data_IF_765953085071
#
_entry.id   IF_765953085071
#
_cell.length_a   1.000
_cell.length_b   1.000
_cell.length_c   1.000
_cell.angle_alpha   90.00
_cell.angle_beta   90.00
_cell.angle_gamma   90.00
#
_symmetry.space_group_name_H-M   'P 1'
#
loop_
_entity.id
_entity.type
_entity.pdbx_description
1 polymer ?
#
# COMPACT_ATOMS: atom_id res chain seq x y z
N UNK A 1 -11.66 -11.23 20.33
CA UNK A 1 -10.77 -10.88 20.15
C UNK A 1 -9.98 -9.39 20.06
N UNK A 2 -8.66 -8.85 19.95
CA UNK A 2 -8.59 -7.57 19.41
C UNK A 2 -7.52 -7.25 18.37
N UNK A 3 -7.60 -6.43 17.57
CA UNK A 3 -7.10 -6.16 15.99
C UNK A 3 -6.69 -4.90 16.71
N UNK A 4 -5.60 -4.59 16.03
CA UNK A 4 -4.49 -3.36 16.44
C UNK A 4 -3.88 -3.12 14.73
N UNK A 5 -4.17 -1.84 14.24
CA UNK A 5 -4.16 -2.25 12.57
C UNK A 5 -2.99 -1.00 12.68
N UNK A 6 -2.08 -1.00 11.62
CA UNK A 6 -1.11 0.16 11.68
C UNK A 6 -0.37 -0.36 13.36
N UNK A 7 -0.20 -1.53 13.72
CA UNK A 7 0.47 -1.32 15.10
C UNK A 7 2.10 -0.54 15.18
N UNK A 8 2.76 -0.82 13.94
CA UNK A 8 3.93 -0.25 13.95
C UNK A 8 4.41 1.57 14.19
N UNK A 9 3.09 2.27 14.09
CA UNK A 9 2.85 3.81 14.45
C UNK A 9 2.50 3.54 16.01
N UNK A 10 1.67 2.78 16.47
CA UNK A 10 1.26 2.60 17.78
C UNK A 10 2.86 2.54 18.79
N UNK A 11 3.48 1.65 18.36
CA UNK A 11 4.82 1.00 18.74
C UNK A 11 5.88 2.01 18.93
N UNK A 12 5.68 3.09 17.55
CA UNK A 12 6.87 4.13 18.01
C UNK A 12 6.18 5.14 19.25
N UNK A 13 4.87 5.38 18.99
CA UNK A 13 4.49 6.46 20.01
C UNK A 13 4.43 5.91 21.34
N UNK A 14 4.17 4.50 21.53
CA UNK A 14 4.28 4.39 23.08
C UNK A 14 4.98 2.85 23.14
N UNK A 15 6.04 3.05 23.86
CA UNK A 15 7.43 1.91 24.00
C UNK A 15 7.06 0.91 24.78
N UNK A 16 5.34 0.80 25.16
CA UNK A 16 5.20 0.40 26.74
C UNK A 16 3.83 -0.39 26.14
N UNK A 17 3.31 -0.05 24.71
CA UNK A 17 2.79 -0.90 24.06
C UNK A 17 2.89 -2.43 24.26
N UNK A 18 3.84 -2.64 23.75
CA UNK A 18 4.03 -4.27 23.59
C UNK A 18 4.07 -4.98 25.09
N UNK A 19 4.65 -4.23 26.45
CA UNK A 19 3.88 -5.21 27.09
C UNK A 19 2.57 -4.74 27.52
N UNK A 20 2.04 -4.16 27.61
CA UNK A 20 0.47 -3.84 27.52
C UNK A 20 -0.18 -4.90 27.09
N UNK A 21 -0.01 -5.31 25.58
CA UNK A 21 -0.46 -6.24 24.90
C UNK A 21 -0.04 -7.95 25.35
N UNK A 22 1.02 -7.86 26.18
CA UNK A 22 1.61 -8.99 26.57
C UNK A 22 0.67 -9.47 27.72
N UNK A 23 0.61 -8.39 28.77
CA UNK A 23 -0.30 -8.09 29.85
C UNK A 23 -1.64 -9.28 29.30
N UNK A 24 -1.92 -8.68 28.40
CA UNK A 24 -3.85 -9.24 27.55
C UNK A 24 -3.59 -10.66 27.69
N UNK A 25 -2.23 -11.16 26.91
CA UNK A 25 -2.23 -13.08 27.20
C UNK A 25 -1.74 -13.61 28.45
N UNK A 26 -2.06 -12.60 29.30
CA UNK A 26 -1.85 -13.23 30.98
C UNK A 26 -3.13 -14.18 31.37
N UNK A 27 -3.32 -15.05 31.55
CA UNK A 27 -4.07 -16.26 32.21
C UNK A 27 -4.89 -16.19 32.99
N UNK A 28 -4.06 -15.47 34.16
CA UNK A 28 -4.28 -15.07 35.66
C UNK A 28 -5.29 -13.88 35.78
N UNK A 29 -4.95 -13.19 34.68
CA UNK A 29 -5.70 -11.68 34.23
C UNK A 29 -6.73 -11.80 33.70
N UNK A 30 -6.78 -12.84 32.29
CA UNK A 30 -7.89 -12.77 31.83
C UNK A 30 -7.99 -14.52 31.39
N UNK A 31 -9.10 -15.29 31.71
CA UNK A 31 -8.68 -16.85 32.03
C UNK A 31 -9.24 -17.00 30.69
N UNK A 32 -9.86 -16.27 30.03
CA UNK A 32 -10.66 -17.06 28.52
C UNK A 32 -9.47 -16.94 27.31
N UNK A 33 -9.76 -17.80 26.41
CA UNK A 33 -8.74 -17.66 25.25
C UNK A 33 -9.26 -16.07 24.47
N UNK A 34 -7.82 -15.15 24.21
CA UNK A 34 -7.25 -14.36 23.55
C UNK A 34 -6.55 -14.36 22.28
N UNK A 35 -7.27 -14.28 21.42
CA UNK A 35 -6.45 -13.83 20.15
C UNK A 35 -6.13 -12.15 20.16
N UNK A 36 -5.22 -11.71 19.57
CA UNK A 36 -4.52 -10.25 19.17
C UNK A 36 -3.98 -10.44 17.67
N UNK A 37 -4.59 -9.97 17.38
CA UNK A 37 -3.85 -9.29 15.91
C UNK A 37 -3.27 -8.10 15.62
N UNK A 38 -1.78 -8.20 14.94
CA UNK A 38 -1.47 -7.25 14.83
C UNK A 38 -1.01 -6.93 13.51
N UNK A 39 -1.74 -5.69 13.27
CA UNK A 39 -1.50 -5.87 11.39
C UNK A 39 -0.50 -4.38 11.06
N UNK A 40 0.06 -4.48 9.84
CA UNK A 40 1.20 -3.44 9.49
C UNK A 40 1.01 -3.45 7.77
N UNK A 41 0.62 -2.47 7.24
CA UNK A 41 1.06 -2.17 6.11
C UNK A 41 2.62 -2.23 5.63
N UNK A 42 3.43 -2.00 6.03
CA UNK A 42 5.19 -1.95 6.09
C UNK A 42 5.59 -3.07 6.40
N UNK A 43 5.81 -4.12 5.05
CA UNK A 43 6.26 -5.42 5.09
C UNK A 43 7.56 -5.34 5.52
N UNK A 44 8.27 -4.48 4.90
CA UNK A 44 9.76 -3.99 5.55
C UNK A 44 10.00 -3.88 6.99
N UNK A 45 9.60 -2.88 7.67
CA UNK A 45 9.37 -3.10 9.17
C UNK A 45 8.77 -4.61 9.81
N UNK A 46 7.74 -5.34 9.33
CA UNK A 46 7.85 -6.61 10.56
C UNK A 46 9.05 -7.77 9.44
N UNK A 47 9.39 -7.80 8.48
CA UNK A 47 10.37 -8.05 8.13
C UNK A 47 11.98 -7.98 8.94
N UNK A 48 12.25 -6.84 8.67
CA UNK A 48 13.87 -6.33 9.15
C UNK A 48 14.23 -5.84 10.14
N UNK A 49 13.00 -4.62 10.74
CA UNK A 49 12.71 -4.01 11.87
C UNK A 49 12.06 -4.27 13.16
N UNK A 50 11.67 -4.89 13.27
CA UNK A 50 9.97 -5.56 14.02
C UNK A 50 10.97 -6.24 15.20
N UNK A 51 11.80 -7.48 15.05
CA UNK A 51 12.83 -8.07 15.98
C UNK A 51 13.66 -7.08 16.62
N UNK A 52 14.52 -6.22 16.08
CA UNK A 52 15.45 -5.20 16.59
C UNK A 52 14.57 -3.85 17.60
N UNK A 53 13.50 -3.23 17.02
CA UNK A 53 12.22 -2.93 17.66
C UNK A 53 12.05 -3.07 18.97
N UNK A 54 11.29 -4.81 18.78
CA UNK A 54 11.08 -5.55 20.12
C UNK A 54 11.57 -6.14 21.18
N UNK A 55 13.11 -6.09 20.78
CA UNK A 55 14.04 -7.45 21.08
C UNK A 55 14.04 -8.97 20.82
N UNK A 56 14.82 -9.46 20.84
CA UNK A 56 14.77 -11.02 20.49
C UNK A 56 13.64 -11.81 21.56
N UNK A 57 14.12 -11.60 23.03
CA UNK A 57 13.20 -12.52 24.19
C UNK A 57 11.45 -11.87 23.48
N UNK A 58 11.19 -10.28 23.26
CA UNK A 58 9.62 -9.92 22.64
C UNK A 58 8.97 -10.21 21.66
N UNK A 59 10.27 -10.29 20.61
CA UNK A 59 9.90 -11.35 19.16
C UNK A 59 8.91 -12.49 19.25
N UNK A 60 10.00 -13.90 20.15
CA UNK A 60 9.84 -14.53 20.40
C UNK A 60 8.37 -14.89 20.82
N UNK A 61 7.54 -13.98 21.21
CA UNK A 61 6.21 -14.28 22.09
C UNK A 61 5.28 -14.14 20.69
N UNK A 62 5.52 -13.76 19.76
CA UNK A 62 4.73 -13.47 18.51
C UNK A 62 4.48 -14.91 18.36
N UNK A 63 3.14 -15.69 18.04
CA UNK A 63 2.53 -16.87 18.01
C UNK A 63 3.07 -17.41 16.29
N UNK A 64 2.36 -15.99 15.78
CA UNK A 64 2.65 -16.59 14.15
C UNK A 64 2.67 -14.92 13.28
N UNK A 65 3.30 -14.88 12.29
CA UNK A 65 3.48 -14.07 11.33
C UNK A 65 3.35 -14.54 10.00
N UNK A 66 2.11 -13.98 9.34
CA UNK A 66 1.45 -14.01 8.48
C UNK A 66 1.69 -13.13 7.15
N UNK A 67 2.20 -13.34 6.07
CA UNK A 67 2.38 -11.82 4.87
C UNK A 67 1.13 -12.61 4.57
N UNK A 68 0.02 -11.18 3.93
CA UNK A 68 -0.99 -11.26 3.11
C UNK A 68 -0.48 -11.24 1.82
N UNK A 69 -0.31 -11.79 0.57
CA UNK A 69 0.16 -11.78 -0.62
C UNK A 69 -0.90 -11.35 -1.64
N UNK A 70 -0.86 -10.43 -2.76
CA UNK A 70 -2.10 -10.42 -3.73
C UNK A 70 -2.60 -11.63 -4.46
N UNK A 71 -3.41 -11.70 -4.44
CA UNK A 71 -4.38 -12.65 -5.16
C UNK A 71 -3.78 -12.90 -6.63
N UNK A 72 -3.46 -14.27 -6.87
CA UNK A 72 -2.84 -14.96 -7.85
C UNK A 72 -3.76 -14.75 -9.13
N UNK A 73 -3.51 -14.97 -10.07
CA UNK A 73 -4.06 -14.86 -11.99
C UNK A 73 -5.16 -15.86 -11.68
N UNK A 74 -5.23 -16.87 -11.03
CA UNK A 74 -6.13 -18.25 -10.70
C UNK A 74 -7.25 -18.01 -9.85
N UNK A 75 -6.47 -17.17 -8.40
CA UNK A 75 -7.82 -16.20 -7.66
C UNK A 75 -8.99 -15.40 -8.41
N UNK A 76 -8.17 -14.43 -9.32
CA UNK A 76 -8.59 -13.37 -9.78
C UNK A 76 -9.80 -14.12 -10.60
N UNK A 77 -9.35 -15.17 -11.79
CA UNK A 77 -10.01 -15.85 -12.66
C UNK A 77 -11.50 -16.53 -11.69
N UNK A 78 -10.96 -17.10 -10.30
CA UNK A 78 -12.24 -17.51 -9.38
C UNK A 78 -13.47 -16.41 -8.81
N UNK A 79 -12.57 -15.14 -8.76
CA UNK A 79 -13.56 -14.14 -8.56
C UNK A 79 -14.56 -13.37 -9.52
N UNK A 80 -14.28 -13.99 -10.86
CA UNK A 80 -14.70 -13.24 -12.43
C UNK A 80 -15.35 -14.32 -13.04
N UNK A 81 -16.14 -15.32 -12.10
CA UNK A 81 -16.78 -16.36 -12.65
C UNK A 81 -17.65 -16.24 -13.96
N UNK A 82 -18.05 -15.19 -14.39
CA UNK A 82 -18.71 -15.03 -15.76
C UNK A 82 -17.79 -14.22 -16.57
N UNK A 83 -16.65 -14.20 -16.38
CA UNK A 83 -15.68 -13.81 -17.29
C UNK A 83 -15.05 -14.98 -18.06
N UNK A 84 -14.94 -14.68 -19.20
CA UNK A 84 -13.82 -15.32 -20.03
C UNK A 84 -12.69 -15.17 -19.93
N UNK A 85 -11.31 -16.05 -20.02
CA UNK A 85 -9.90 -16.14 -19.26
C UNK A 85 -9.36 -14.63 -19.95
N UNK A 86 -9.62 -14.68 -21.28
CA UNK A 86 -9.30 -13.52 -21.66
C UNK A 86 -9.42 -11.78 -21.47
N UNK A 87 -10.85 -11.86 -20.52
CA UNK A 87 -11.07 -10.96 -19.79
C UNK A 87 -10.56 -10.46 -18.65
N UNK A 88 -10.16 -11.43 -17.68
CA UNK A 88 -9.35 -11.77 -16.38
C UNK A 88 -8.18 -11.49 -16.97
N UNK A 89 -7.19 -11.68 -17.94
CA UNK A 89 -6.48 -11.57 -18.32
C UNK A 89 -6.07 -9.90 -18.48
N UNK A 90 -7.13 -9.19 -19.08
CA UNK A 90 -7.17 -7.62 -19.06
C UNK A 90 -7.20 -7.10 -17.45
N UNK A 91 -8.16 -7.50 -16.99
CA UNK A 91 -8.40 -6.95 -15.68
C UNK A 91 -7.16 -7.25 -14.87
N UNK A 92 -6.92 -8.11 -14.83
CA UNK A 92 -5.97 -8.37 -14.13
C UNK A 92 -4.45 -7.65 -14.38
N UNK A 93 -3.98 -7.45 -15.70
CA UNK A 93 -2.99 -6.77 -15.71
C UNK A 93 -3.24 -5.01 -15.63
N UNK A 94 -4.31 -4.61 -15.45
CA UNK A 94 -5.14 -3.37 -14.99
C UNK A 94 -4.90 -3.12 -13.45
N UNK A 95 -5.00 -3.70 -12.64
CA UNK A 95 -5.42 -3.99 -11.07
C UNK A 95 -5.04 -5.18 -10.15
N UNK A 96 -3.99 -5.69 -11.13
CA UNK A 96 -3.09 -6.66 -10.39
C UNK A 96 -3.72 -8.03 -9.71
N UNK A 97 -3.33 -8.35 -8.52
CA UNK A 97 -3.90 -9.16 -7.50
C UNK A 97 -4.43 -8.23 -6.17
N UNK A 98 -4.53 -7.22 -6.45
CA UNK A 98 -4.88 -6.19 -5.01
C UNK A 98 -6.55 -6.35 -4.85
N UNK A 99 -6.80 -7.08 -4.26
CA UNK A 99 -8.27 -7.33 -3.79
C UNK A 99 -9.11 -6.29 -3.46
N UNK A 100 -9.05 -5.24 -2.83
CA UNK A 100 -9.63 -4.17 -2.80
C UNK A 100 -9.78 -3.38 -4.23
N UNK A 101 -9.06 -3.51 -5.21
CA UNK A 101 -8.92 -2.83 -6.39
C UNK A 101 -10.62 -3.78 -7.08
N UNK A 102 -9.51 -5.14 -7.21
CA UNK A 102 -11.04 -6.09 -7.88
C UNK A 102 -11.86 -5.78 -7.33
N UNK A 103 -12.38 -5.53 -6.00
CA UNK A 103 -13.50 -5.64 -5.41
C UNK A 103 -14.03 -4.47 -6.00
N UNK A 104 -14.24 -3.37 -6.68
CA UNK A 104 -14.24 -1.77 -7.11
C UNK A 104 -14.70 -2.22 -8.72
N UNK A 105 -14.48 -3.67 -9.08
CA UNK A 105 -14.82 -3.51 -10.53
C UNK A 105 -15.80 -4.08 -10.35
N UNK A 106 -16.49 -4.05 -12.03
CA UNK A 106 -18.15 -4.01 -12.07
C UNK A 106 -18.14 -5.30 -12.79
N UNK A 107 -18.40 -6.46 -13.15
CA UNK A 107 -18.19 -7.63 -14.42
C UNK A 107 -19.80 -7.27 -15.32
N UNK A 108 -20.65 -6.40 -14.57
CA UNK A 108 -21.79 -6.34 -15.22
C UNK A 108 -21.47 -4.87 -16.00
N UNK A 109 -20.44 -3.76 -16.50
CA UNK A 109 -20.10 -2.79 -17.05
C UNK A 109 -18.79 -3.20 -18.22
N UNK A 110 -19.30 -2.63 -19.34
CA UNK A 110 -17.57 -2.94 -20.15
C UNK A 110 -16.13 -2.30 -19.39
N UNK A 111 -14.78 -3.01 -19.94
CA UNK A 111 -13.91 -2.89 -19.49
C UNK A 111 -13.67 -1.05 -19.67
N UNK A 112 -13.95 -0.65 -20.81
CA UNK A 112 -13.64 1.00 -20.74
C UNK A 112 -14.94 1.81 -19.64
N UNK A 113 -16.06 1.10 -19.69
CA UNK A 113 -16.52 2.39 -18.55
C UNK A 113 -16.01 1.52 -17.31
N UNK A 114 -15.64 0.74 -17.01
CA UNK A 114 -14.65 0.60 -15.26
C UNK A 114 -13.94 1.22 -15.17
N UNK A 115 -12.22 1.29 -16.38
CA UNK A 115 -11.57 1.86 -16.20
C UNK A 115 -11.83 3.75 -15.93
N UNK A 116 -12.54 4.06 -17.19
CA UNK A 116 -13.34 5.32 -16.85
C UNK A 116 -13.51 5.69 -16.07
N UNK A 117 -14.54 4.97 -14.98
CA UNK A 117 -15.16 5.54 -13.64
C UNK A 117 -14.46 4.69 -12.47
N UNK A 118 -12.99 4.04 -12.66
CA UNK A 118 -12.06 3.83 -11.37
C UNK A 118 -10.56 4.37 -11.35
N UNK A 119 -10.30 4.72 -12.54
CA UNK A 119 -9.20 5.34 -13.20
C UNK A 119 -8.91 7.02 -13.47
N UNK A 120 -9.79 7.19 -14.58
CA UNK A 120 -9.46 8.40 -15.20
C UNK A 120 -10.73 9.20 -14.53
N UNK A 121 -11.76 8.75 -13.74
CA UNK A 121 -12.65 9.95 -13.18
C UNK A 121 -11.94 9.98 -11.83
N UNK A 122 -11.93 11.97 -11.99
CA UNK A 122 -11.12 12.51 -10.37
C UNK A 122 -12.15 11.83 -9.34
N UNK A 123 -13.17 11.70 -9.21
CA UNK A 123 -14.19 10.74 -8.05
C UNK A 123 -13.68 9.43 -8.21
N UNK A 124 -12.66 8.59 -9.17
CA UNK A 124 -12.38 7.68 -9.44
C UNK A 124 -11.91 6.67 -8.30
N UNK A 125 -12.00 5.54 -7.37
CA UNK A 125 -11.57 4.80 -6.51
C UNK A 125 -9.78 5.01 -7.08
N UNK A 126 -9.63 4.52 -7.56
CA UNK A 126 -7.81 4.36 -8.01
C UNK A 126 -7.10 5.59 -8.54
N UNK A 127 -7.85 6.10 -8.77
CA UNK A 127 -7.36 7.97 -9.46
C UNK A 127 -7.33 8.74 -7.96
N UNK A 128 -8.01 8.48 -6.91
CA UNK A 128 -7.98 9.12 -5.25
C UNK A 128 -6.72 8.08 -4.64
N UNK A 129 -7.09 6.98 -4.97
CA UNK A 129 -5.66 6.17 -3.98
C UNK A 129 -4.46 6.69 -4.99
N UNK A 130 -4.45 7.35 -5.52
CA UNK A 130 -2.87 7.14 -6.45
C UNK A 130 -2.55 8.49 -5.56
N UNK A 131 -3.79 9.81 -5.48
CA UNK A 131 -2.99 10.91 -4.77
C UNK A 131 -3.06 10.78 -3.64
N UNK A 132 -3.86 9.88 -2.37
CA UNK A 132 -3.71 9.76 -1.35
C UNK A 132 -2.05 8.69 -1.30
N UNK A 133 -1.86 7.56 -2.11
CA UNK A 133 -0.36 7.31 -1.42
C UNK A 133 0.75 8.01 -1.80
N UNK A 134 0.35 9.02 -3.19
CA UNK A 134 1.81 10.23 -3.77
C UNK A 134 2.04 11.18 -2.06
N UNK A 135 0.62 11.76 -1.57
CA UNK A 135 0.34 12.37 -0.43
C UNK A 135 0.98 12.23 0.17
N UNK A 136 0.60 10.92 1.13
CA UNK A 136 1.17 10.01 2.26
C UNK A 136 2.72 10.08 2.11
N UNK A 137 3.49 9.59 1.04
CA UNK A 137 4.80 9.36 0.79
C UNK A 137 5.71 10.03 0.55
N UNK A 138 5.14 11.41 -0.41
CA UNK A 138 6.20 12.36 -0.77
C UNK A 138 5.67 13.65 -0.17
N UNK A 139 6.87 14.60 0.52
CA UNK A 139 6.45 15.50 0.90
C UNK A 139 6.85 16.35 0.10
N UNK A 140 5.82 17.69 -0.36
CA UNK A 140 6.11 18.56 -1.31
C UNK A 140 5.59 18.25 -2.55
N UNK A 141 4.55 17.63 -2.61
CA UNK A 141 3.57 16.91 -3.65
C UNK A 141 3.24 18.06 -4.99
N UNK A 142 3.50 19.09 -5.30
CA UNK A 142 3.23 20.07 -6.08
C UNK A 142 4.31 20.06 -6.74
N UNK A 143 6.04 19.64 -5.97
CA UNK A 143 6.98 19.79 -6.97
C UNK A 143 7.27 18.69 -7.59
N UNK A 144 6.78 17.31 -7.10
CA UNK A 144 6.74 15.93 -7.78
C UNK A 144 5.59 16.52 -9.01
N UNK A 145 4.57 17.11 -8.86
CA UNK A 145 3.25 16.52 -9.97
C UNK A 145 4.05 18.11 -11.04
N UNK A 146 4.25 18.39 -10.55
CA UNK A 146 5.31 19.60 -12.04
C UNK A 146 6.14 18.85 -13.03
N UNK A 147 7.18 18.13 -11.92
CA UNK A 147 8.04 16.87 -12.84
C UNK A 147 7.14 16.02 -13.88
N UNK A 148 6.42 15.16 -12.82
CA UNK A 148 5.58 14.38 -13.43
C UNK A 148 5.06 14.66 -14.90
N UNK A 149 4.06 16.16 -14.56
CA UNK A 149 3.91 16.44 -15.64
C UNK A 149 4.20 17.01 -17.16
N UNK A 150 5.75 17.42 -16.16
CA UNK A 150 6.86 17.80 -17.93
C UNK A 150 7.14 16.18 -18.39
N UNK A 151 7.65 15.47 -17.57
CA UNK A 151 7.65 13.96 -18.08
C UNK A 151 6.37 13.36 -19.06
N UNK A 152 5.34 13.66 -18.42
CA UNK A 152 4.19 13.05 -19.37
C UNK A 152 4.33 14.11 -20.69
N UNK A 153 4.80 15.41 -20.72
CA UNK A 153 4.67 16.36 -22.27
C UNK A 153 5.63 15.89 -22.80
N UNK A 154 6.83 14.76 -22.80
CA UNK A 154 7.63 14.31 -23.63
C UNK A 154 9.32 15.11 -23.45
N UNK A 155 9.25 15.61 -22.32
CA UNK A 155 10.59 16.30 -21.36
C UNK A 155 11.41 15.20 -20.54
N UNK A 156 12.08 14.61 -21.54
CA UNK A 156 12.88 13.21 -20.76
C UNK A 156 14.42 13.24 -20.33
N UNK A 157 14.80 14.39 -20.47
CA UNK A 157 16.21 14.68 -19.95
C UNK A 157 16.34 15.69 -19.14
N UNK A 158 17.39 15.33 -17.97
CA UNK A 158 17.29 16.62 -17.25
C UNK A 158 17.58 18.12 -17.75
N UNK A 159 18.32 18.59 -18.34
CA UNK A 159 18.47 19.63 -19.25
C UNK A 159 16.94 20.36 -19.17
N UNK A 160 16.24 19.57 -20.46
CA UNK A 160 14.81 19.89 -20.89
C UNK A 160 13.85 19.93 -19.27
N UNK A 161 13.97 19.04 -18.55
CA UNK A 161 12.86 19.33 -17.14
C UNK A 161 13.49 20.86 -16.05
N UNK A 162 14.84 20.63 -16.49
CA UNK A 162 15.07 22.13 -15.60
C UNK A 162 14.52 24.00 -16.53
N UNK A 163 14.78 23.17 -17.78
CA UNK A 163 14.17 24.73 -18.48
C UNK A 163 12.59 24.57 -18.35
N UNK A 164 11.66 23.52 -18.28
CA UNK A 164 10.21 23.43 -18.49
C UNK A 164 9.66 23.67 -17.00
N UNK A 165 10.83 23.13 -15.83
CA UNK A 165 9.79 23.10 -14.69
C UNK A 165 10.47 24.71 -13.97
N UNK A 166 11.59 25.15 -13.93
CA UNK A 166 12.25 25.80 -13.66
C UNK A 166 13.05 25.78 -11.82
N UNK A 167 13.14 24.14 -12.05
CA UNK A 167 13.77 23.94 -10.45
C UNK A 167 15.36 23.90 -11.29
N UNK A 168 16.34 23.94 -10.38
CA UNK A 168 17.38 23.66 -10.31
C UNK A 168 17.54 21.67 -10.43
N UNK A 169 18.80 21.42 -10.97
CA UNK A 169 19.08 20.42 -11.55
C UNK A 169 19.64 19.23 -10.77
N UNK A 170 20.06 20.15 -9.34
CA UNK A 170 20.02 19.43 -7.90
C UNK A 170 18.70 19.01 -7.34
N UNK A 171 17.81 19.74 -7.27
CA UNK A 171 16.51 19.49 -6.81
C UNK A 171 16.08 18.25 -7.88
N UNK A 172 15.66 18.78 -9.00
CA UNK A 172 15.19 17.77 -9.49
C UNK A 172 15.61 16.30 -9.67
N UNK A 173 16.74 16.03 -9.32
CA UNK A 173 17.56 14.44 -9.14
C UNK A 173 17.23 13.91 -8.12
N UNK A 174 17.08 14.59 -6.94
CA UNK A 174 16.69 14.30 -5.50
C UNK A 174 15.22 13.99 -5.96
N UNK A 175 14.62 14.22 -6.27
CA UNK A 175 12.81 14.04 -6.29
C UNK A 175 13.13 13.17 -7.67
N UNK A 176 13.44 12.94 -8.62
CA UNK A 176 13.75 11.45 -9.10
C UNK A 176 14.22 10.43 -8.68
N UNK A 177 15.27 10.52 -8.01
CA UNK A 177 15.18 9.05 -7.04
C UNK A 177 14.39 8.84 -6.38
N UNK A 178 13.71 9.74 -5.72
CA UNK A 178 12.45 9.30 -4.74
C UNK A 178 11.73 8.84 -5.49
N UNK A 179 11.70 8.64 -6.51
CA UNK A 179 10.40 8.27 -7.37
C UNK A 179 10.84 7.10 -7.98
N UNK A 180 11.96 6.64 -7.67
CA UNK A 180 12.92 5.42 -8.62
C UNK A 180 12.85 4.25 -7.41
#
# INVERSE_FOLDING_TARGET
MIIIDEFQFALKKDPELWESILRLKNKKLYPGPVLILLCSSSVAFVEHELQDVLGERAYHKIDHVMKINDLSFLEVVRMFPSYQVSECIKVYGILGGVAGYLKQWYPSVSLKQNICRLVLSPDGYLFQKAEQLISSELRELSVYNTILAAIAAGNHKLNELYHVTGFSRAKISVYMKNLA
#
